data_IF_709840192290
#
_entry.id   IF_709840192290
#
_cell.length_a   1.000
_cell.length_b   1.000
_cell.length_c   1.000
_cell.angle_alpha   90.00
_cell.angle_beta   90.00
_cell.angle_gamma   90.00
#
_symmetry.space_group_name_H-M   'P 1'
#
loop_
_entity.id
_entity.type
_entity.pdbx_description
1 polymer ?
#
# COMPACT_ATOMS: atom_id res chain seq x y z
N UNK A 1 -2.49 1.84 -13.79
CA UNK A 1 -1.67 3.39 -13.81
C UNK A 1 -0.97 3.23 -14.67
N UNK A 2 -0.26 4.38 -15.12
CA UNK A 2 0.78 4.60 -16.46
C UNK A 2 1.45 6.10 -16.02
N UNK A 3 2.15 6.18 -17.16
CA UNK A 3 2.49 7.66 -16.88
C UNK A 3 3.89 7.86 -15.88
N UNK A 4 4.60 6.56 -15.51
CA UNK A 4 5.52 6.84 -14.21
C UNK A 4 7.13 6.96 -15.29
N UNK A 5 7.56 7.17 -14.56
CA UNK A 5 9.15 7.57 -15.55
C UNK A 5 10.07 6.14 -15.68
N UNK A 6 10.46 6.10 -17.08
CA UNK A 6 11.29 4.81 -17.45
C UNK A 6 12.02 4.57 -16.88
N UNK A 7 12.74 5.09 -15.70
CA UNK A 7 13.89 4.98 -14.52
C UNK A 7 13.44 3.47 -13.83
N UNK A 8 11.58 4.02 -13.47
CA UNK A 8 10.70 2.46 -12.49
C UNK A 8 11.62 1.26 -12.19
N UNK A 9 11.79 0.93 -11.41
CA UNK A 9 12.11 -0.53 -11.36
C UNK A 9 11.14 -1.22 -10.37
N UNK A 10 10.15 -1.10 -9.52
CA UNK A 10 9.20 -1.71 -8.83
C UNK A 10 8.74 -0.40 -8.54
N UNK A 11 7.38 -1.00 -7.89
CA UNK A 11 5.88 -0.31 -7.55
C UNK A 11 5.93 -0.81 -5.76
N UNK A 12 5.52 0.38 -4.85
CA UNK A 12 4.92 0.01 -3.85
C UNK A 12 3.56 0.53 -4.40
N UNK A 13 2.56 -0.07 -3.74
CA UNK A 13 0.95 -0.36 -3.26
C UNK A 13 0.39 -0.12 -2.11
N UNK A 14 0.04 0.86 -1.62
CA UNK A 14 -0.46 1.15 -0.06
C UNK A 14 -2.30 1.71 0.12
N UNK A 15 -3.00 1.24 0.83
CA UNK A 15 -3.91 1.94 1.75
C UNK A 15 -3.92 2.65 3.12
N UNK A 16 -3.79 3.88 3.31
CA UNK A 16 -3.88 4.68 4.51
C UNK A 16 -5.27 5.25 4.96
N UNK A 17 -6.11 5.20 6.21
CA UNK A 17 -7.17 5.35 6.40
C UNK A 17 -6.30 6.79 7.40
N UNK A 18 -6.24 8.28 7.06
CA UNK A 18 -5.48 9.36 8.23
C UNK A 18 -6.86 9.81 8.98
N UNK A 19 -8.21 8.80 8.79
CA UNK A 19 -9.07 9.56 9.52
C UNK A 19 -9.27 8.60 10.65
N UNK A 20 -9.09 7.59 11.13
CA UNK A 20 -8.94 6.60 12.45
C UNK A 20 -8.86 7.00 13.51
N UNK A 21 -9.56 6.46 14.16
CA UNK A 21 -9.82 7.39 15.61
C UNK A 21 -8.23 7.29 16.46
N UNK A 22 -7.02 7.00 16.07
CA UNK A 22 -5.95 6.87 16.76
C UNK A 22 -4.42 7.48 16.10
N UNK A 23 -3.82 8.41 16.90
CA UNK A 23 -3.12 9.70 16.55
C UNK A 23 -2.18 9.28 15.01
N UNK A 24 -1.66 7.94 14.52
CA UNK A 24 -0.78 7.73 13.69
C UNK A 24 -1.61 7.37 12.58
N UNK A 25 -3.12 7.74 12.52
CA UNK A 25 -4.25 6.60 11.51
C UNK A 25 -4.11 5.35 11.11
N UNK A 26 -4.72 4.53 9.92
CA UNK A 26 -4.42 3.14 10.35
C UNK A 26 -3.77 2.49 8.86
N UNK A 27 -3.08 1.89 8.22
CA UNK A 27 -2.36 1.16 7.21
C UNK A 27 -3.57 -0.16 7.18
N UNK A 28 -4.53 0.13 6.43
CA UNK A 28 -4.91 -1.08 5.85
C UNK A 28 -4.35 -2.06 5.04
N UNK A 29 -3.38 -1.46 3.89
CA UNK A 29 -2.36 -2.30 2.86
C UNK A 29 -1.08 -2.18 2.43
N UNK A 30 -0.60 -2.28 2.32
CA UNK A 30 0.98 -2.36 1.94
C UNK A 30 1.70 -3.49 0.98
N UNK A 31 1.78 -3.45 -0.21
CA UNK A 31 2.83 -4.72 -0.76
C UNK A 31 3.61 -3.99 -1.63
N UNK A 32 4.79 -4.67 -1.32
CA UNK A 32 6.37 -4.30 -1.92
C UNK A 32 6.87 -4.86 -2.92
N UNK A 33 7.38 -4.27 -3.74
CA UNK A 33 8.37 -5.13 -4.42
C UNK A 33 7.42 -5.73 -5.91
N UNK A 34 6.24 -5.15 -6.59
CA UNK A 34 5.60 -5.42 -7.36
C UNK A 34 6.49 -4.55 -8.89
N UNK A 35 6.85 -5.70 -9.76
CA UNK A 35 8.00 -5.17 -10.67
C UNK A 35 7.40 -4.19 -11.82
N UNK A 36 8.26 -3.64 -12.04
CA UNK A 36 8.14 -2.29 -13.26
C UNK A 36 7.47 -2.43 -14.02
N UNK A 37 6.58 -3.96 -14.86
CA UNK A 37 5.51 -4.46 -15.41
C UNK A 37 4.39 -4.32 -14.86
N UNK A 38 3.96 -4.71 -13.75
CA UNK A 38 2.83 -4.34 -12.92
C UNK A 38 2.43 -3.22 -13.22
N UNK A 39 0.79 -2.67 -13.82
CA UNK A 39 0.08 -1.62 -14.21
C UNK A 39 -0.98 -1.85 -13.66
N UNK A 40 -1.62 -2.84 -13.45
CA UNK A 40 -2.76 -2.78 -12.62
C UNK A 40 -2.43 -4.29 -11.57
N UNK A 41 -3.47 -4.09 -10.52
CA UNK A 41 -4.05 -5.09 -9.79
C UNK A 41 -5.19 -5.96 -10.00
N UNK A 42 -4.74 -7.27 -9.63
CA UNK A 42 -5.92 -8.13 -9.73
C UNK A 42 -6.95 -8.40 -8.29
N UNK A 43 -8.34 -8.19 -8.56
CA UNK A 43 -9.19 -8.23 -7.45
C UNK A 43 -9.04 -9.11 -6.33
N UNK A 44 -8.14 -10.10 -6.56
CA UNK A 44 -7.89 -11.23 -5.30
C UNK A 44 -6.63 -10.70 -4.80
N UNK A 45 -5.74 -10.27 -5.03
CA UNK A 45 -4.13 -9.59 -4.90
C UNK A 45 -4.47 -9.15 -3.09
N UNK A 46 -4.75 -8.24 -2.91
CA UNK A 46 -5.30 -8.20 -1.34
C UNK A 46 -5.18 -9.79 -0.98
N UNK A 47 -6.05 -10.61 -0.84
CA UNK A 47 -6.17 -11.42 0.03
C UNK A 47 -4.69 -12.40 0.73
N UNK A 48 -4.02 -12.58 0.12
CA UNK A 48 -2.83 -13.44 0.40
C UNK A 48 -1.56 -12.91 -0.32
N UNK A 49 -0.38 -13.70 -0.29
CA UNK A 49 1.09 -13.74 -1.14
C UNK A 49 1.07 -13.95 -1.59
N UNK A 50 0.08 -15.05 -1.57
CA UNK A 50 -0.53 -16.61 -2.77
C UNK A 50 -0.44 -15.99 -3.93
N UNK A 51 -1.48 -14.86 -3.98
CA UNK A 51 -2.23 -14.28 -4.64
C UNK A 51 -1.18 -13.31 -5.63
N UNK A 52 -0.26 -12.36 -4.71
CA UNK A 52 0.85 -11.50 -5.50
C UNK A 52 1.57 -12.44 -6.65
N UNK A 53 1.85 -11.24 -7.84
CA UNK A 53 3.02 -12.01 -8.85
C UNK A 53 4.33 -11.93 -8.30
N UNK A 54 4.96 -12.73 -8.94
CA UNK A 54 7.24 -12.69 -8.73
C UNK A 54 6.72 -12.57 -7.10
N UNK A 55 8.23 -11.89 -6.92
CA UNK A 55 8.60 -11.71 -5.64
C UNK A 55 7.76 -10.29 -4.73
N UNK A 56 6.56 -9.72 -5.19
CA UNK A 56 6.11 -8.92 -4.16
C UNK A 56 5.50 -9.69 -3.16
N UNK A 57 5.43 -8.77 -2.28
CA UNK A 57 4.86 -9.67 -0.51
C UNK A 57 4.18 -8.50 0.52
N UNK A 58 3.55 -8.46 0.79
CA UNK A 58 2.76 -7.95 2.18
C UNK A 58 3.43 -7.94 3.55
N UNK A 59 3.49 -6.42 3.43
CA UNK A 59 4.22 -6.26 4.84
C UNK A 59 2.57 -5.88 6.10
N UNK A 60 2.98 -6.37 7.11
CA UNK A 60 1.51 -6.29 7.87
C UNK A 60 1.17 -4.93 8.34
N UNK A 61 0.15 -5.54 8.30
CA UNK A 61 -1.06 -4.11 8.51
C UNK A 61 -1.27 -3.48 9.55
N UNK A 62 -1.99 -2.61 9.96
CA UNK A 62 -2.31 -2.35 11.34
C UNK A 62 -2.77 -3.14 12.05
N UNK A 63 -3.95 -4.06 11.89
CA UNK A 63 -4.88 -5.30 11.98
C UNK A 63 -3.24 -6.28 12.71
N UNK A 64 -2.55 -5.96 12.04
CA UNK A 64 -1.57 -7.57 12.26
C UNK A 64 -1.61 -8.19 11.45
N UNK A 65 -2.31 -8.50 10.21
CA UNK A 65 -2.34 -9.51 9.14
C UNK A 65 -1.26 -8.89 7.91
N UNK A 66 -0.97 -9.61 6.91
CA UNK A 66 -0.02 -9.45 5.88
C UNK A 66 -1.42 -9.67 5.09
N UNK A 67 -2.20 -8.74 4.60
CA UNK A 67 -3.10 -8.86 3.80
C UNK A 67 -4.26 -7.42 4.04
N UNK A 68 -5.03 -7.04 2.63
CA UNK A 68 -5.64 -5.85 2.98
C UNK A 68 -6.71 -6.32 4.12
N UNK A 69 -7.20 -5.32 4.39
CA UNK A 69 -7.96 -5.51 6.08
C UNK A 69 -8.80 -4.20 5.76
N UNK A 70 -10.17 -4.67 5.33
CA UNK A 70 -11.09 -3.79 4.48
C UNK A 70 -11.59 -2.31 5.75
N UNK A 71 -11.94 -1.37 4.72
CA UNK A 71 -12.83 -0.25 5.24
C UNK A 71 -14.03 -0.68 6.38
N UNK A 72 -13.63 -0.43 7.91
CA UNK A 72 -14.26 -0.69 8.87
C UNK A 72 -14.12 0.63 10.12
N UNK A 73 -14.51 1.64 9.70
CA UNK A 73 -14.42 2.60 10.69
C UNK A 73 -16.14 2.70 11.67
N UNK A 74 -15.66 3.23 12.81
CA UNK A 74 -16.39 2.94 13.74
C UNK A 74 -17.85 3.73 13.71
N UNK A 75 -19.11 2.91 13.76
CA UNK A 75 -20.37 3.20 13.36
C UNK A 75 -20.87 4.63 14.85
N UNK A 76 -21.00 5.63 14.03
CA UNK A 76 -21.66 6.77 14.04
C UNK A 76 -20.32 8.11 14.06
N UNK A 77 -19.18 7.48 13.52
CA UNK A 77 -18.38 8.44 13.15
C UNK A 77 -18.61 9.10 11.79
N UNK A 78 -17.35 10.11 11.71
CA UNK A 78 -17.60 10.54 10.08
C UNK A 78 -16.84 10.09 9.38
N UNK A 79 -17.10 10.04 7.87
CA UNK A 79 -16.67 9.76 6.89
C UNK A 79 -15.19 9.40 7.08
N UNK A 80 -14.61 8.12 7.08
CA UNK A 80 -13.32 7.96 6.75
C UNK A 80 -12.51 8.34 5.08
N UNK A 81 -11.94 8.91 5.13
CA UNK A 81 -10.74 8.48 3.74
C UNK A 81 -10.12 7.28 3.63
N UNK A 82 -9.93 6.72 2.29
CA UNK A 82 -9.28 6.28 2.28
C UNK A 82 -8.14 6.23 1.37
N UNK A 83 -7.07 6.08 0.92
CA UNK A 83 -6.04 6.96 0.28
C UNK A 83 -5.37 5.78 -0.06
N UNK A 84 -5.34 5.13 -1.28
CA UNK A 84 -4.79 4.24 -2.33
C UNK A 84 -3.20 5.05 -2.78
N UNK A 85 -2.38 4.66 -2.51
CA UNK A 85 -1.23 4.81 -3.29
C UNK A 85 -0.53 3.92 -4.06
N UNK A 86 0.24 4.63 -5.35
CA UNK A 86 1.18 3.99 -6.14
C UNK A 86 2.38 4.78 -6.20
N UNK A 87 3.28 4.57 -5.29
CA UNK A 87 4.48 5.08 -5.51
C UNK A 87 5.79 3.93 -6.85
N UNK A 88 6.31 4.76 -8.06
CA UNK A 88 7.33 4.52 -8.52
C UNK A 88 8.39 4.33 -8.19
N UNK A 89 9.34 3.48 -7.65
CA UNK A 89 10.43 3.49 -7.39
C UNK A 89 11.63 3.44 -8.01
N UNK A 90 13.04 4.02 -7.51
CA UNK A 90 14.17 3.71 -8.83
C UNK A 90 15.19 2.21 -8.30
N UNK A 91 14.16 1.60 -7.57
CA UNK A 91 15.37 -0.03 -7.00
C UNK A 91 14.01 -0.79 -7.83
N UNK A 92 14.67 -2.00 -7.72
CA UNK A 92 13.77 -3.45 -7.83
C UNK A 92 13.44 -3.91 -6.43
N UNK A 93 13.91 -3.78 -5.34
CA UNK A 93 13.17 -3.99 -3.85
C UNK A 93 13.83 -3.01 -2.85
N UNK A 94 13.00 -2.89 -1.96
CA UNK A 94 13.41 -2.31 -0.92
C UNK A 94 14.27 -2.73 0.28
N UNK A 95 14.57 -3.83 0.13
CA UNK A 95 15.12 -5.12 1.21
C UNK A 95 14.62 -5.07 2.06
N UNK A 96 12.99 -4.76 2.87
CA UNK A 96 13.00 -5.02 3.88
C UNK A 96 12.17 -6.39 4.30
N UNK A 97 12.63 -6.75 5.74
CA UNK A 97 11.93 -7.63 5.85
C UNK A 97 10.47 -7.78 5.93
N UNK A 98 9.49 -8.80 5.97
CA UNK A 98 8.35 -9.15 5.87
C UNK A 98 7.49 -8.45 6.80
N UNK A 99 8.46 -8.84 8.25
CA UNK A 99 7.56 -8.14 9.26
C UNK A 99 7.97 -6.52 9.64
N UNK A 100 8.57 -5.47 8.43
CA UNK A 100 8.56 -4.36 8.59
C UNK A 100 7.19 -3.63 8.59
N UNK A 101 6.66 -2.89 9.49
CA UNK A 101 5.76 -2.24 9.05
C UNK A 101 5.62 -1.11 7.91
N UNK A 102 4.69 -0.92 7.65
CA UNK A 102 3.89 0.02 6.60
C UNK A 102 4.60 1.49 6.61
N UNK A 103 4.73 1.91 7.85
CA UNK A 103 5.40 3.30 8.36
C UNK A 103 6.66 3.48 7.51
N UNK A 104 7.82 2.18 7.98
CA UNK A 104 9.04 1.36 7.76
C UNK A 104 9.44 1.54 5.92
N UNK A 105 8.26 0.88 5.70
CA UNK A 105 7.69 1.05 4.15
C UNK A 105 7.69 2.50 3.78
N UNK A 106 6.57 3.35 3.76
CA UNK A 106 6.77 4.65 3.29
C UNK A 106 8.20 5.45 3.76
N UNK A 107 9.02 5.27 4.96
CA UNK A 107 9.79 6.22 5.41
C UNK A 107 11.16 5.48 4.18
N UNK A 108 10.98 4.36 4.90
CA UNK A 108 12.14 3.99 2.95
C UNK A 108 12.15 4.41 1.92
N UNK A 109 10.62 4.09 1.46
CA UNK A 109 10.49 4.45 -0.42
C UNK A 109 10.11 5.78 -0.64
N UNK A 110 10.37 6.77 0.38
CA UNK A 110 10.28 7.81 0.62
C UNK A 110 11.60 8.52 -0.51
N UNK A 111 12.67 7.96 0.33
CA UNK A 111 14.28 8.40 -0.67
C UNK A 111 14.34 7.42 -2.04
N UNK A 112 13.37 6.87 -2.54
CA UNK A 112 13.48 5.84 -3.65
C UNK A 112 12.59 6.14 -4.98
N UNK A 113 10.97 7.38 -3.95
CA UNK A 113 9.84 7.52 -5.09
C UNK A 113 10.19 8.12 -6.11
N UNK A 114 10.61 8.21 -7.36
CA UNK A 114 10.31 9.01 -8.90
C UNK A 114 8.79 9.90 -8.65
N UNK A 115 8.00 9.05 -8.85
CA UNK A 115 6.40 9.43 -8.88
C UNK A 115 5.84 8.65 -7.77
N UNK A 116 4.22 9.27 -7.73
CA UNK A 116 3.17 8.53 -6.97
C UNK A 116 2.08 9.19 -7.57
N UNK A 117 1.02 7.89 -7.77
CA UNK A 117 -0.64 8.57 -7.83
C UNK A 117 -1.15 8.21 -6.75
N UNK A 118 -2.43 8.68 -6.54
CA UNK A 118 -3.36 8.97 -5.21
C UNK A 118 -4.65 8.28 -5.77
N UNK A 119 -5.70 7.66 -5.48
CA UNK A 119 -6.98 7.96 -5.12
C UNK A 119 -7.61 7.36 -3.67
N UNK A 120 -8.46 8.36 -3.31
CA UNK A 120 -9.08 8.82 -2.70
C UNK A 120 -10.83 8.07 -2.67
N UNK A 121 -10.95 7.34 -1.40
CA UNK A 121 -12.45 6.81 -1.19
C UNK A 121 -12.93 7.40 0.13
N UNK A 122 -14.17 7.42 -0.23
CA UNK A 122 -14.87 7.61 1.25
C UNK A 122 -15.70 6.48 2.05
N UNK A 123 -15.69 6.21 3.21
CA UNK A 123 -16.48 5.14 3.77
C UNK A 123 -16.86 5.51 5.41
N UNK A 124 -18.55 5.25 5.67
CA UNK A 124 -19.34 5.56 6.67
C UNK A 124 -20.15 4.58 7.18
N UNK A 125 -19.83 4.42 8.01
CA UNK A 125 -21.39 3.14 8.80
C UNK A 125 -21.79 4.06 9.94
#
# INVERSE_FOLDING_TARGET
WSGFPPQTQSFVVSCFDPDAPTPAGFWHWTVVDLSAETTELDADWGSSDLMLPGASFHVRNDGGGHSYLGAAPPVGDRAHRYVFAVHALDVDTLDLDPEATATAVAFNGLFRTLARATLTATYQR
#
